data_IF_028114820476
#
_entry.id   IF_028114820476
#
_cell.length_a   1.000
_cell.length_b   1.000
_cell.length_c   1.000
_cell.angle_alpha   90.00
_cell.angle_beta   90.00
_cell.angle_gamma   90.00
#
_symmetry.space_group_name_H-M   'P 1'
#
loop_
_entity.id
_entity.type
_entity.pdbx_description
1 polymer ?
#
# COMPACT_ATOMS: atom_id res chain seq x y z
N UNK A 1 1.02 -20.28 -13.78
CA UNK A 1 0.71 -19.87 -12.40
C UNK A 1 1.47 -18.62 -12.30
N UNK A 2 1.02 -17.64 -12.19
CA UNK A 2 2.05 -16.21 -12.44
C UNK A 2 1.66 -15.70 -11.56
N UNK A 3 3.14 -15.46 -10.79
CA UNK A 3 3.28 -14.63 -9.54
C UNK A 3 3.28 -13.51 -9.50
N UNK A 4 2.64 -12.48 -8.57
CA UNK A 4 2.53 -11.40 -8.34
C UNK A 4 3.35 -10.62 -7.58
N UNK A 5 3.70 -9.57 -7.27
CA UNK A 5 4.40 -9.09 -6.30
C UNK A 5 4.16 -6.84 -6.35
N UNK A 6 3.45 -6.69 -5.88
CA UNK A 6 2.82 -4.96 -5.60
C UNK A 6 4.38 -4.42 -4.74
N UNK A 7 4.01 -3.05 -5.27
CA UNK A 7 5.48 -2.30 -4.61
C UNK A 7 4.77 -0.87 -4.38
N UNK A 8 4.12 -0.43 -3.67
CA UNK A 8 3.71 0.96 -3.29
C UNK A 8 4.27 2.21 -2.88
N UNK A 9 4.72 3.09 -3.40
CA UNK A 9 5.41 4.51 -3.16
C UNK A 9 4.16 4.99 -2.51
N UNK A 10 4.12 4.97 -1.23
CA UNK A 10 2.66 5.92 -0.17
C UNK A 10 3.56 7.57 -0.25
N UNK A 11 4.53 7.71 -0.22
CA UNK A 11 4.68 9.11 -0.28
C UNK A 11 4.26 9.90 -1.49
N UNK A 12 4.47 9.56 -2.89
CA UNK A 12 4.19 10.05 -3.84
C UNK A 12 2.56 9.74 -3.74
N UNK A 13 1.98 8.19 -3.81
CA UNK A 13 0.50 8.54 -3.31
C UNK A 13 -0.51 9.35 -2.96
N UNK A 14 0.59 9.98 -1.81
CA UNK A 14 0.09 10.96 -0.54
C UNK A 14 -0.61 12.19 -1.69
N UNK A 15 0.67 12.36 -2.12
CA UNK A 15 0.87 13.57 -2.85
C UNK A 15 -0.18 13.58 -4.30
N UNK A 16 -0.49 12.42 -4.95
CA UNK A 16 -1.45 12.16 -6.14
C UNK A 16 -2.59 12.35 -5.54
N UNK A 17 -3.13 11.80 -4.50
CA UNK A 17 -4.43 12.04 -3.49
C UNK A 17 -5.19 13.37 -3.89
N UNK A 18 -3.39 13.94 -3.08
CA UNK A 18 -4.24 15.60 -2.80
C UNK A 18 -3.99 16.32 -4.14
N UNK A 19 -3.30 16.14 -5.54
CA UNK A 19 -3.42 16.46 -6.47
C UNK A 19 -4.87 16.31 -7.58
N UNK A 20 -4.99 14.78 -7.71
CA UNK A 20 -6.10 14.52 -8.10
C UNK A 20 -7.67 14.44 -7.73
N UNK A 21 -7.73 14.57 -6.02
CA UNK A 21 -8.89 14.97 -5.64
C UNK A 21 -9.85 13.86 -5.60
N UNK A 22 -9.18 12.63 -4.99
CA UNK A 22 -10.04 11.27 -4.89
C UNK A 22 -8.83 10.27 -3.98
N UNK A 23 -9.46 9.41 -2.89
CA UNK A 23 -8.77 8.88 -2.04
C UNK A 23 -8.22 7.47 -2.85
N UNK A 24 -7.24 7.14 -2.91
CA UNK A 24 -6.52 5.89 -3.03
C UNK A 24 -7.18 4.29 -2.00
N UNK A 25 -8.09 3.63 -2.73
CA UNK A 25 -8.56 2.78 -1.31
C UNK A 25 -7.45 1.08 -1.89
N UNK A 26 -6.33 1.46 -0.82
CA UNK A 26 -5.52 0.16 -0.94
C UNK A 26 -6.41 -1.01 -0.75
N UNK A 27 -7.17 -1.48 -0.25
CA UNK A 27 -7.87 -2.72 -0.49
C UNK A 27 -8.35 -2.98 -1.79
N UNK A 28 -9.02 -2.32 -2.78
CA UNK A 28 -9.57 -2.67 -3.98
C UNK A 28 -8.27 -2.84 -5.30
N UNK A 29 -7.26 -2.09 -4.78
CA UNK A 29 -6.22 -3.24 -5.55
C UNK A 29 -5.53 -4.40 -5.17
N UNK A 30 -5.53 -4.93 -3.89
CA UNK A 30 -5.23 -6.49 -3.70
C UNK A 30 -6.58 -7.10 -4.16
N UNK A 31 -7.04 -6.86 -3.75
CA UNK A 31 -8.61 -7.38 -4.52
C UNK A 31 -9.13 -7.91 -5.60
N UNK A 32 -9.11 -6.78 -6.64
CA UNK A 32 -8.38 -6.64 -8.05
C UNK A 32 -7.85 -7.92 -8.23
N UNK A 33 -6.40 -7.83 -7.96
CA UNK A 33 -4.93 -8.92 -8.63
C UNK A 33 -5.60 -10.16 -7.77
N UNK A 34 -6.38 -10.65 -6.89
CA UNK A 34 -6.89 -11.53 -6.69
C UNK A 34 -7.56 -12.74 -7.18
N UNK A 35 -8.39 -11.62 -7.89
CA UNK A 35 -9.73 -11.72 -8.26
C UNK A 35 -9.20 -12.74 -9.79
N UNK A 36 -7.72 -12.35 -10.08
CA UNK A 36 -7.71 -12.90 -11.44
C UNK A 36 -6.90 -14.20 -11.47
N UNK A 37 -7.50 -15.08 -12.12
CA UNK A 37 -7.80 -16.79 -12.03
C UNK A 37 -6.53 -17.80 -12.41
N UNK A 38 -5.33 -16.79 -12.79
CA UNK A 38 -4.36 -17.00 -13.30
C UNK A 38 -3.11 -16.27 -12.08
N UNK A 39 -3.44 -15.43 -11.52
CA UNK A 39 -2.35 -14.65 -10.75
C UNK A 39 -2.04 -15.01 -9.09
N UNK A 40 -1.27 -15.36 -8.78
CA UNK A 40 -0.98 -15.47 -7.36
C UNK A 40 -0.12 -14.74 -6.51
N UNK A 41 -1.00 -13.30 -5.77
CA UNK A 41 -0.31 -13.02 -5.34
C UNK A 41 0.70 -13.15 -3.99
N UNK A 42 2.33 -12.82 -3.93
CA UNK A 42 2.71 -13.09 -3.69
C UNK A 42 3.19 -12.35 -2.22
N UNK A 43 3.26 -11.46 -2.42
CA UNK A 43 3.58 -10.35 -1.61
C UNK A 43 3.39 -8.90 -2.20
N UNK A 44 2.51 -7.82 -0.79
CA UNK A 44 2.39 -6.50 -1.35
C UNK A 44 3.06 -5.64 -0.61
N UNK A 45 4.20 -4.65 -0.98
CA UNK A 45 4.79 -3.83 -0.01
C UNK A 45 4.40 -2.59 -0.23
N UNK A 46 4.59 -1.71 1.24
CA UNK A 46 4.05 0.06 0.64
C UNK A 46 5.43 0.81 1.86
N UNK A 47 5.56 1.33 1.14
CA UNK A 47 6.78 1.69 1.40
C UNK A 47 6.29 3.55 1.79
N UNK A 48 6.77 4.50 3.23
CA UNK A 48 6.65 5.57 3.11
C UNK A 48 7.74 6.07 4.15
N UNK A 49 8.15 7.43 3.68
CA UNK A 49 8.73 7.90 4.68
C UNK A 49 7.94 9.55 6.24
N UNK A 50 8.47 8.83 6.91
CA UNK A 50 7.82 9.21 8.50
C UNK A 50 9.13 10.45 9.36
N UNK A 51 8.23 11.59 9.28
CA UNK A 51 8.96 12.75 10.46
C UNK A 51 9.35 12.00 11.82
N UNK A 52 8.29 11.93 12.43
CA UNK A 52 8.35 11.11 13.58
C UNK A 52 7.40 9.77 13.41
N UNK A 53 8.21 8.32 14.54
CA UNK A 53 7.06 7.36 14.24
C UNK A 53 5.71 7.30 14.56
N UNK A 54 5.46 8.51 15.25
CA UNK A 54 4.05 8.31 15.98
C UNK A 54 2.89 8.59 14.16
N UNK A 55 3.95 9.17 13.41
CA UNK A 55 2.79 9.91 12.02
C UNK A 55 1.92 8.92 11.74
N UNK A 56 0.91 8.72 11.74
CA UNK A 56 -0.02 8.28 10.74
C UNK A 56 0.05 6.53 11.02
N UNK A 57 0.37 6.23 12.27
CA UNK A 57 0.19 5.00 12.90
C UNK A 57 -0.87 4.11 12.34
N UNK A 58 -2.26 4.35 12.75
CA UNK A 58 -3.51 4.09 12.52
C UNK A 58 -3.73 3.33 11.31
N UNK A 59 -3.56 4.28 9.79
CA UNK A 59 -3.48 4.18 8.45
C UNK A 59 -2.29 3.13 8.69
N UNK A 60 -1.08 2.65 8.62
CA UNK A 60 -0.05 1.98 8.93
C UNK A 60 -0.57 0.28 9.64
N UNK A 61 -0.99 0.46 10.81
CA UNK A 61 -1.50 -0.40 11.17
C UNK A 61 -2.81 -1.08 10.29
N UNK A 62 -3.39 -0.21 9.53
CA UNK A 62 -4.61 -0.58 8.93
C UNK A 62 -4.65 -1.48 7.33
N UNK A 63 -3.26 -0.45 7.05
CA UNK A 63 -2.71 -1.68 5.84
C UNK A 63 -1.83 -3.31 5.94
N UNK A 64 -1.03 -3.17 7.46
CA UNK A 64 -0.82 -4.09 7.57
C UNK A 64 -2.05 -5.11 7.89
N UNK A 65 -2.66 -4.77 8.67
CA UNK A 65 -4.47 -5.55 8.79
C UNK A 65 -4.98 -6.13 7.39
N UNK A 66 -4.80 -5.13 6.34
CA UNK A 66 -5.62 -5.39 4.91
C UNK A 66 -4.12 -6.80 4.15
N UNK A 67 -2.90 -6.82 4.80
CA UNK A 67 -1.85 -7.75 4.08
C UNK A 67 -1.18 -7.40 3.58
N UNK A 68 -0.62 -5.81 3.24
CA UNK A 68 0.86 -5.51 2.84
C UNK A 68 1.72 -5.01 3.73
N UNK A 69 2.92 -5.70 3.74
CA UNK A 69 4.05 -5.20 4.51
C UNK A 69 4.61 -3.80 4.32
N UNK A 70 4.45 -3.30 5.34
CA UNK A 70 4.85 -1.37 5.22
C UNK A 70 6.11 -0.98 5.79
N UNK A 71 7.31 -0.86 5.54
CA UNK A 71 8.16 -0.37 5.34
C UNK A 71 8.40 1.02 5.45
N UNK A 72 8.85 1.70 6.75
CA UNK A 72 9.13 2.91 6.97
C UNK A 72 10.68 3.44 6.78
N UNK A 73 11.06 4.71 6.55
CA UNK A 73 12.23 5.14 6.63
C UNK A 73 11.93 6.38 7.62
N UNK A 74 12.71 6.61 8.75
CA UNK A 74 12.85 7.86 9.19
C UNK A 74 13.33 9.07 8.04
N UNK A 75 12.91 10.13 7.89
CA UNK A 75 13.15 11.13 6.94
C UNK A 75 14.03 12.32 7.96
#
# INVERSE_FOLDING_TARGET
MNRLSIFVDGNNMFYAQQKNGWFFDPRRVLDYFKSEPNITLVNAFWYTGLKDPQDQRGFRDALISLGYTVRTKIL
#
